data_IF_144096369105
#
_entry.id   IF_144096369105
#
_cell.length_a   1.000
_cell.length_b   1.000
_cell.length_c   1.000
_cell.angle_alpha   90.00
_cell.angle_beta   90.00
_cell.angle_gamma   90.00
#
_symmetry.space_group_name_H-M   'P 1'
#
loop_
_entity.id
_entity.type
_entity.pdbx_description
1 polymer ?
#
# COMPACT_ATOMS: atom_id res chain seq x y z
N UNK A 1 18.01 5.00 5.48
CA UNK A 1 16.65 4.94 6.16
C UNK A 1 17.34 3.88 7.34
N UNK A 2 16.47 4.88 8.64
CA UNK A 2 16.77 4.20 9.77
C UNK A 2 15.47 2.40 10.05
N UNK A 3 15.45 1.85 11.11
CA UNK A 3 14.08 0.90 10.57
C UNK A 3 13.25 1.22 11.32
N UNK A 4 12.78 2.38 11.72
CA UNK A 4 11.59 2.79 12.04
C UNK A 4 10.83 3.60 10.73
N UNK A 5 11.92 4.16 9.58
CA UNK A 5 11.39 4.70 8.75
C UNK A 5 11.20 3.04 7.52
N UNK A 6 11.62 2.54 7.75
CA UNK A 6 11.19 0.83 6.61
C UNK A 6 10.07 0.76 7.07
N UNK A 7 9.70 0.54 8.43
CA UNK A 7 8.44 0.00 8.83
C UNK A 7 7.26 0.83 8.81
N UNK A 8 7.35 2.39 8.19
CA UNK A 8 6.55 3.47 8.36
C UNK A 8 6.15 3.19 6.36
N UNK A 9 7.34 2.93 5.65
CA UNK A 9 7.27 2.69 4.25
C UNK A 9 6.25 1.25 4.16
N UNK A 10 6.43 0.43 4.89
CA UNK A 10 5.66 -0.78 4.94
C UNK A 10 4.22 -0.87 5.11
N UNK A 11 4.13 0.33 6.00
CA UNK A 11 2.82 0.03 6.97
C UNK A 11 1.95 0.91 5.96
N UNK A 12 2.56 1.95 5.20
CA UNK A 12 2.13 2.76 4.26
C UNK A 12 1.65 1.76 2.45
N UNK A 13 2.52 1.07 2.45
CA UNK A 13 1.93 0.27 1.21
C UNK A 13 1.31 -0.80 1.62
N UNK A 14 1.19 -1.61 2.80
CA UNK A 14 0.08 -2.68 3.51
C UNK A 14 -1.58 -1.79 3.45
N UNK A 15 -1.10 -0.43 3.92
CA UNK A 15 -2.82 0.08 3.98
C UNK A 15 -3.47 0.59 2.39
N UNK A 16 -2.91 1.02 1.93
CA UNK A 16 -2.80 1.40 0.33
C UNK A 16 -3.61 0.25 -0.32
N UNK A 17 -2.39 -0.98 -0.42
CA UNK A 17 -2.65 -2.63 -0.56
C UNK A 17 -3.99 -2.95 -0.28
N UNK A 18 -4.24 -2.69 1.15
CA UNK A 18 -5.81 -3.25 2.53
C UNK A 18 -6.72 -2.84 1.71
N UNK A 19 -6.69 -1.38 1.30
CA UNK A 19 -7.77 -0.48 0.65
C UNK A 19 -8.31 -1.11 -0.98
N UNK A 20 -7.19 -1.16 -1.66
CA UNK A 20 -7.32 -1.26 -2.48
C UNK A 20 -8.63 -2.89 -3.02
N UNK A 21 -7.83 -3.79 -1.67
CA UNK A 21 -8.29 -5.00 -1.76
C UNK A 21 -9.77 -5.25 -1.38
N UNK A 22 -9.93 -4.60 -0.10
CA UNK A 22 -11.13 -4.26 0.64
C UNK A 22 -12.67 -3.85 -0.22
N UNK A 23 -12.48 -2.72 -1.40
CA UNK A 23 -12.46 -2.19 -2.26
C UNK A 23 -13.00 -2.79 -3.44
N UNK A 24 -12.46 -3.97 -3.61
CA UNK A 24 -12.90 -4.75 -5.02
C UNK A 24 -11.64 -4.71 -6.07
N UNK A 25 -10.19 -3.92 -5.65
CA UNK A 25 -10.03 -4.01 -7.14
C UNK A 25 -9.24 -5.49 -6.85
N UNK A 26 -8.72 -6.07 -8.30
CA UNK A 26 -7.84 -7.80 -8.76
C UNK A 26 -6.24 -7.45 -7.53
N UNK A 27 -6.34 -8.28 -7.73
CA UNK A 27 -4.90 -9.10 -6.46
C UNK A 27 -3.46 -8.59 -7.35
N UNK A 28 -3.28 -8.72 -8.59
CA UNK A 28 -2.00 -8.56 -9.12
C UNK A 28 -1.99 -6.63 -9.14
N UNK A 29 -3.15 -6.05 -8.84
CA UNK A 29 -3.31 -4.53 -9.03
C UNK A 29 -2.93 -4.12 -7.71
N UNK A 30 -3.21 -4.39 -6.65
CA UNK A 30 -2.39 -4.59 -4.80
C UNK A 30 -1.20 -4.77 -5.28
N UNK A 31 -0.94 -5.68 -5.73
CA UNK A 31 0.53 -6.83 -5.69
C UNK A 31 1.52 -5.00 -5.95
N UNK A 32 1.22 -4.65 -7.40
CA UNK A 32 1.77 -3.64 -8.49
C UNK A 32 1.70 -2.72 -7.39
N UNK A 33 1.25 -2.15 -6.59
CA UNK A 33 0.82 -0.96 -5.94
C UNK A 33 1.90 -0.86 -5.05
N UNK A 34 1.49 -2.07 -3.70
CA UNK A 34 1.81 -2.31 -2.52
C UNK A 34 3.91 -2.00 -3.16
N UNK A 35 4.31 -3.39 -4.31
CA UNK A 35 5.81 -3.22 -4.76
C UNK A 35 6.21 -1.93 -5.34
N UNK A 36 5.65 -1.46 -6.27
CA UNK A 36 5.89 0.28 -6.30
C UNK A 36 6.08 1.47 -5.31
N UNK A 37 5.01 1.35 -4.38
CA UNK A 37 5.28 2.27 -3.35
C UNK A 37 6.50 2.13 -2.47
N UNK A 38 6.56 0.24 -2.12
CA UNK A 38 8.45 0.19 -1.69
C UNK A 38 9.38 0.50 -2.57
N UNK A 39 9.67 0.22 -3.53
CA UNK A 39 10.40 0.57 -4.06
C UNK A 39 10.72 2.17 -4.55
N UNK A 40 9.92 2.75 -4.69
CA UNK A 40 10.12 4.18 -4.91
C UNK A 40 10.47 5.21 -3.80
N UNK A 41 10.47 4.09 -2.35
CA UNK A 41 11.14 4.45 -0.96
C UNK A 41 12.20 4.34 -0.71
N UNK A 42 12.96 3.24 -1.76
CA UNK A 42 14.05 2.64 -1.66
C UNK A 42 14.36 1.27 -1.02
N UNK A 43 13.13 0.69 -0.93
CA UNK A 43 12.96 -0.88 -0.70
C UNK A 43 12.68 -1.94 -2.19
N UNK A 44 14.14 -2.00 -2.55
CA UNK A 44 14.12 -2.87 -3.95
C UNK A 44 13.74 -4.08 -3.62
N UNK A 45 14.47 -4.95 -3.00
CA UNK A 45 14.01 -6.12 -2.42
C UNK A 45 12.67 -6.44 -1.99
N UNK A 46 11.75 -6.36 -2.51
CA UNK A 46 10.01 -6.55 -2.45
C UNK A 46 9.58 -7.32 -3.50
N UNK A 47 8.53 -8.25 -1.97
CA UNK A 47 7.82 -9.25 -2.78
C UNK A 47 6.21 -8.98 -2.40
N UNK A 48 5.20 -9.01 -2.55
CA UNK A 48 4.52 -8.97 -2.16
C UNK A 48 3.13 -10.21 -3.22
N UNK A 49 2.51 -10.79 -1.91
CA UNK A 49 1.99 -11.68 -2.43
C UNK A 49 0.35 -11.46 -2.28
N UNK A 50 -0.97 -11.73 -2.62
CA UNK A 50 -2.15 -11.22 -2.67
C UNK A 50 -3.13 -12.27 -2.99
N UNK A 51 -4.36 -12.51 -2.06
CA UNK A 51 -5.52 -13.32 -2.27
C UNK A 51 -6.47 -12.40 -1.94
N UNK A 52 -7.96 -12.75 -2.17
CA UNK A 52 -8.90 -12.35 -2.13
C UNK A 52 -8.84 -11.61 -0.31
N UNK A 53 -8.47 -12.08 0.72
CA UNK A 53 -8.37 -11.40 2.15
C UNK A 53 -7.29 -11.42 2.37
N UNK A 54 -5.98 -11.51 2.10
CA UNK A 54 -5.12 -11.62 2.69
C UNK A 54 -3.49 -10.72 1.91
N UNK A 55 -2.94 -9.95 2.22
CA UNK A 55 -1.99 -10.17 1.71
C UNK A 55 -0.71 -9.69 2.18
N UNK A 56 0.44 -10.58 2.02
CA UNK A 56 2.09 -11.34 2.41
C UNK A 56 2.92 -9.86 1.71
N UNK A 57 3.34 -9.32 2.82
CA UNK A 57 4.72 -9.04 1.90
C UNK A 57 6.23 -9.08 3.15
N UNK A 58 6.86 -9.45 2.18
CA UNK A 58 8.49 -9.78 2.51
C UNK A 58 9.28 -8.19 1.83
N UNK A 59 9.99 -7.94 2.86
CA UNK A 59 11.14 -7.29 2.36
C UNK A 59 12.45 -6.96 2.83
N UNK A 60 13.47 -7.45 1.90
CA UNK A 60 14.79 -7.39 2.72
C UNK A 60 15.47 -6.54 2.40
N UNK A 61 16.07 -5.49 3.58
CA UNK A 61 16.87 -4.26 3.60
C UNK A 61 17.89 -4.12 4.66
N UNK A 62 19.04 -3.77 4.31
CA UNK A 62 20.37 -3.93 4.87
C UNK A 62 20.58 -4.77 6.17
N UNK A 63 20.57 -6.40 5.34
CA UNK A 63 21.01 -7.62 5.82
C UNK A 63 19.68 -7.90 6.81
N UNK A 64 18.61 -7.34 6.65
CA UNK A 64 17.61 -7.31 7.89
C UNK A 64 16.21 -8.37 6.97
N UNK A 65 15.46 -8.93 7.30
CA UNK A 65 13.75 -9.64 6.75
C UNK A 65 12.66 -9.10 7.26
N UNK A 66 11.81 -8.75 6.64
CA UNK A 66 10.44 -7.87 7.14
C UNK A 66 9.40 -8.81 6.66
N UNK A 67 8.97 -9.39 7.41
CA UNK A 67 7.69 -10.26 7.12
C UNK A 67 6.46 -9.62 7.49
N UNK A 68 5.25 -9.20 6.78
CA UNK A 68 4.06 -8.81 7.70
C UNK A 68 2.88 -9.69 6.26
N UNK A 69 1.95 -9.71 7.58
CA UNK A 69 0.54 -10.57 6.84
C UNK A 69 -0.08 -9.51 7.52
N UNK A 70 -1.43 -9.36 6.51
CA UNK A 70 -2.11 -8.28 6.56
C UNK A 70 -3.30 -9.26 6.18
N UNK A 71 -4.59 -9.50 7.20
CA UNK A 71 -6.20 -9.78 6.85
C UNK A 71 -6.84 -8.89 6.21
N UNK A 72 -7.37 -9.17 5.30
CA UNK A 72 -8.55 -7.69 5.10
C UNK A 72 -9.94 -8.89 5.22
N UNK A 73 -10.94 -7.85 4.96
CA UNK A 73 -12.24 -8.09 5.11
C UNK A 73 -13.24 -7.84 3.39
N UNK A 74 -13.20 -8.55 2.69
CA UNK A 74 -14.23 -7.74 1.74
C UNK A 74 -15.04 -6.79 2.34
N UNK A 75 -15.33 -5.59 2.11
CA UNK A 75 -16.32 -4.22 1.63
C UNK A 75 -17.33 -4.72 1.22
N UNK A 76 -16.95 -3.73 -0.32
CA UNK A 76 -17.52 -3.62 -1.40
C UNK A 76 -17.21 -3.21 -2.32
N UNK A 77 -17.74 -3.25 -4.10
CA UNK A 77 -16.81 -2.32 -4.74
C UNK A 77 -17.39 -1.00 -5.21
N UNK A 78 -16.09 -0.37 -4.73
CA UNK A 78 -16.05 1.42 -4.81
C UNK A 78 -14.93 2.11 -5.90
N UNK A 79 -15.10 2.20 -6.86
CA UNK A 79 -14.64 2.67 -7.93
C UNK A 79 -13.52 4.07 -7.93
N UNK A 80 -14.32 4.79 -6.88
CA UNK A 80 -13.93 5.95 -6.81
C UNK A 80 -12.66 5.76 -5.31
N UNK A 81 -13.00 4.75 -4.65
CA UNK A 81 -12.00 4.83 -3.55
C UNK A 81 -10.83 4.31 -4.44
N UNK A 82 -10.97 3.62 -5.01
CA UNK A 82 -9.71 2.91 -5.80
C UNK A 82 -9.13 3.77 -7.23
N UNK A 83 -9.51 4.52 -7.31
CA UNK A 83 -9.43 5.61 -7.95
C UNK A 83 -8.58 7.22 -7.53
N UNK A 84 -8.85 7.07 -6.35
CA UNK A 84 -7.95 7.78 -5.19
C UNK A 84 -7.03 6.94 -4.85
N UNK A 85 -6.98 5.73 -4.34
CA UNK A 85 -5.76 5.03 -4.09
C UNK A 85 -4.64 4.78 -5.31
N UNK A 86 -5.12 4.44 -6.49
CA UNK A 86 -4.72 4.95 -7.13
C UNK A 86 -3.26 6.06 -7.80
N UNK A 87 -4.40 7.15 -7.85
CA UNK A 87 -3.90 8.49 -7.72
C UNK A 87 -2.99 9.02 -6.76
N UNK A 88 -3.45 9.06 -5.67
CA UNK A 88 -2.08 8.31 -4.32
C UNK A 88 -1.16 7.96 -4.51
N UNK A 89 -0.69 6.66 -5.66
CA UNK A 89 0.51 5.90 -5.47
C UNK A 89 0.91 6.24 -6.62
N UNK A 90 0.70 6.62 -7.34
CA UNK A 90 1.16 7.50 -8.96
C UNK A 90 1.79 8.71 -8.30
N UNK A 91 0.91 9.70 -7.58
CA UNK A 91 1.62 11.00 -6.74
C UNK A 91 2.75 10.53 -6.04
N UNK A 92 3.15 9.21 -5.29
CA UNK A 92 3.92 9.22 -4.45
C UNK A 92 5.08 8.53 -5.04
N UNK A 93 5.05 7.95 -6.44
CA UNK A 93 5.70 6.82 -7.48
C UNK A 93 6.64 8.17 -8.34
N UNK A 94 5.73 9.39 -8.64
CA UNK A 94 6.64 10.68 -8.72
C UNK A 94 7.42 11.12 -8.07
N UNK A 95 8.03 10.82 -6.67
CA UNK A 95 8.13 11.34 -5.77
C UNK A 95 7.59 13.20 -5.28
N UNK A 96 6.38 13.13 -5.76
CA UNK A 96 6.01 14.45 -4.72
C UNK A 96 5.56 14.85 -3.68
N UNK A 97 5.74 13.08 -3.11
CA UNK A 97 5.01 13.12 -1.82
C UNK A 97 6.18 12.45 -0.84
N UNK A 98 5.92 13.60 0.41
CA UNK A 98 7.05 12.89 1.47
C UNK A 98 6.32 11.58 2.49
N UNK A 99 7.05 10.58 2.89
CA UNK A 99 6.58 9.76 3.79
C UNK A 99 5.45 9.83 4.81
N UNK A 100 5.49 11.38 4.98
CA UNK A 100 4.78 12.41 6.55
C UNK A 100 3.48 12.81 5.35
N UNK A 101 3.55 13.19 4.59
CA UNK A 101 2.55 13.57 2.84
C UNK A 101 2.06 12.45 2.68
N UNK A 102 2.06 11.38 2.34
CA UNK A 102 1.88 10.31 1.89
C UNK A 102 0.61 9.62 2.83
N UNK A 103 1.48 9.47 4.26
CA UNK A 103 0.52 8.68 5.30
C UNK A 103 -0.62 9.80 5.21
N UNK A 104 -0.74 10.62 5.44
CA UNK A 104 -1.58 12.00 5.66
C UNK A 104 -2.64 12.10 3.96
N UNK A 105 -1.85 12.01 3.49
CA UNK A 105 -3.21 11.97 1.71
C UNK A 105 -3.87 10.32 1.84
N UNK A 106 -2.88 9.31 2.50
CA UNK A 106 -3.73 8.04 2.22
C UNK A 106 -4.98 7.96 3.44
N UNK A 107 -4.62 8.63 4.43
CA UNK A 107 -5.53 8.88 6.37
C UNK A 107 -6.74 9.42 5.46
N UNK A 108 -6.56 10.30 4.85
CA UNK A 108 -8.02 11.40 4.10
C UNK A 108 -8.52 10.09 3.36
N UNK A 109 -7.75 9.80 2.27
CA UNK A 109 -8.88 8.28 1.19
C UNK A 109 -9.72 7.74 2.75
N UNK A 110 -9.09 7.28 3.28
CA UNK A 110 -9.84 6.06 4.49
C UNK A 110 -10.68 6.72 4.99
N UNK A 111 -10.96 8.07 5.21
CA UNK A 111 -12.00 8.69 5.87
C UNK A 111 -12.77 9.29 4.78
N UNK A 112 -12.75 9.23 3.98
CA UNK A 112 -13.59 9.01 2.77
C UNK A 112 -14.83 9.21 2.76
N UNK A 113 -15.92 9.48 2.39
CA UNK A 113 -17.30 8.81 2.25
C UNK A 113 -17.08 8.14 1.33
N UNK A 114 -17.67 6.73 1.20
CA UNK A 114 -17.94 5.73 0.20
C UNK A 114 -19.01 5.75 -0.48
N UNK A 115 -18.59 5.99 -1.41
CA UNK A 115 -19.57 6.41 -3.00
C UNK A 115 -20.32 4.74 -3.14
N UNK A 116 -21.67 5.08 -3.88
CA UNK A 116 -22.33 4.45 -4.50
C UNK A 116 -22.59 4.30 -5.79
#
# INVERSE_FOLDING_TARGET
MEKSEVKRVLKLALSAGKMLLEYGAETYRVEETINSICRTKGLHQVQSFVVPTGIFLNVEYDDEYYSLIQRTTVKRIDLEIISMVNDFSRKLIMDSLSLEDGEKELEKIENAPVFS
#
